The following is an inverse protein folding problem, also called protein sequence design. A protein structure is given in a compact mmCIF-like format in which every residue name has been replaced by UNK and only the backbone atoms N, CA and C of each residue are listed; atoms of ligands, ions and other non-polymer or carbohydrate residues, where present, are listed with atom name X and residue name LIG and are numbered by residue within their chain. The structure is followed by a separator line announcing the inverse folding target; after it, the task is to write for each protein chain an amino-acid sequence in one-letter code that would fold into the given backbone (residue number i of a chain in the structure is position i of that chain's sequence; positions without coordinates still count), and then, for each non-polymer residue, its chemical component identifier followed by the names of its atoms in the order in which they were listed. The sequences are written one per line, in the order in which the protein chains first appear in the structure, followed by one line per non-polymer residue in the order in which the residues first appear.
data_IF_957343284654
#
_entry.id   IF_957343284654
#
_cell.length_a   1.000
_cell.length_b   1.000
_cell.length_c   1.000
_cell.angle_alpha   90.00
_cell.angle_beta   90.00
_cell.angle_gamma   90.00
#
_symmetry.space_group_name_H-M   'P 1'
#
loop_
_entity.id
_entity.type
_entity.pdbx_description
1 polymer ?
#
# COMPACT_ATOMS: atom_id res chain seq x y z
N UNK A 1 1.26 -5.39 -15.70
CA UNK A 1 1.26 -5.20 -14.70
C UNK A 1 0.01 -5.56 -14.11
N UNK A 2 -0.18 -6.44 -13.18
CA UNK A 2 -1.53 -7.38 -12.96
C UNK A 2 -1.96 -6.70 -11.28
N UNK A 3 -2.86 -6.03 -10.87
CA UNK A 3 -3.63 -5.32 -9.86
C UNK A 3 -4.21 -6.30 -8.98
N UNK A 4 -3.40 -6.45 -7.80
CA UNK A 4 -4.28 -7.30 -6.96
C UNK A 4 -5.23 -7.26 -6.37
N UNK A 5 -5.85 -8.44 -5.46
CA UNK A 5 -6.74 -8.08 -4.92
C UNK A 5 -6.54 -7.75 -3.25
N UNK A 6 -7.79 -6.94 -2.89
CA UNK A 6 -7.62 -6.14 -1.54
C UNK A 6 -7.30 -7.03 -0.50
N UNK A 7 -7.56 -8.45 -1.01
CA UNK A 7 -6.83 -9.88 0.10
C UNK A 7 -5.18 -9.57 -0.04
N UNK A 8 -5.09 -10.17 -1.44
CA UNK A 8 -3.49 -10.21 -1.56
C UNK A 8 -2.82 -9.28 -1.14
N UNK A 9 -3.35 -7.77 -1.09
CA UNK A 9 -2.59 -6.68 -0.70
C UNK A 9 -2.42 -6.60 0.78
N UNK A 10 -3.64 -6.83 1.50
CA UNK A 10 -3.74 -7.09 3.15
C UNK A 10 -2.25 -7.97 3.58
N UNK A 11 -2.84 -9.32 2.58
CA UNK A 11 -1.46 -10.66 3.05
C UNK A 11 0.01 -10.22 2.99
N UNK A 12 0.31 -9.04 1.80
CA UNK A 12 1.49 -8.40 1.28
C UNK A 12 1.99 -7.58 2.53
N UNK A 13 1.13 -6.44 3.13
CA UNK A 13 1.25 -5.80 4.22
C UNK A 13 1.81 -6.56 5.67
N UNK A 14 0.51 -7.35 5.89
CA UNK A 14 1.04 -8.42 7.25
C UNK A 14 2.42 -8.77 6.38
N UNK A 15 2.90 -9.68 6.06
CA UNK A 15 4.33 -10.35 5.39
C UNK A 15 5.11 -9.17 5.65
N UNK A 16 5.01 -8.33 4.90
CA UNK A 16 6.03 -6.95 5.25
C UNK A 16 6.40 -6.60 6.23
N UNK A 17 5.33 -6.45 6.88
CA UNK A 17 5.39 -5.77 8.65
C UNK A 17 5.70 -7.27 9.46
N UNK A 18 5.76 -8.15 9.06
CA UNK A 18 6.21 -9.56 9.69
C UNK A 18 4.99 -9.11 11.28
N UNK A 19 3.97 -9.02 11.13
CA UNK A 19 3.17 -8.83 12.20
C UNK A 19 3.14 -10.61 12.76
N UNK A 20 3.08 -10.31 14.17
CA UNK A 20 2.52 -11.88 14.72
C UNK A 20 1.02 -12.17 14.26
N UNK A 21 0.79 -13.68 13.96
CA UNK A 21 -0.13 -14.23 13.76
C UNK A 21 -1.71 -13.99 14.53
N UNK A 22 -1.05 -13.42 16.08
CA UNK A 22 -2.50 -13.33 16.97
C UNK A 22 -2.60 -11.89 16.73
N UNK A 23 -2.02 -10.60 15.76
CA UNK A 23 -2.69 -9.69 15.81
C UNK A 23 -3.63 -9.59 14.16
N UNK A 24 -4.98 -9.59 14.97
CA UNK A 24 -5.98 -9.48 14.19
C UNK A 24 -5.87 -7.98 13.39
N UNK A 25 -5.23 -8.16 12.07
CA UNK A 25 -5.39 -6.60 11.11
C UNK A 25 -6.30 -7.48 9.99
N UNK A 26 -7.15 -6.13 9.91
CA UNK A 26 -8.46 -6.36 8.74
C UNK A 26 -7.50 -5.01 7.65
N UNK A 27 -8.64 -5.05 6.73
CA UNK A 27 -8.40 -4.10 5.97
C UNK A 27 -8.70 -2.50 6.45
N UNK A 28 -9.35 -2.28 7.18
CA UNK A 28 -10.11 -1.30 7.59
C UNK A 28 -9.32 -0.93 9.06
N UNK A 29 -8.71 -1.71 9.68
CA UNK A 29 -7.25 -1.70 10.40
C UNK A 29 -6.53 -0.54 10.22
N UNK A 30 -6.22 0.33 11.28
CA UNK A 30 -5.35 1.84 11.17
C UNK A 30 -4.14 1.08 10.85
N UNK A 31 -3.39 1.60 10.51
CA UNK A 31 -2.10 1.27 10.17
C UNK A 31 -1.16 2.00 11.27
N UNK A 32 -1.17 3.14 11.68
CA UNK A 32 -0.71 4.30 12.17
C UNK A 32 -1.52 5.01 13.43
N UNK A 33 -0.64 4.88 14.56
CA UNK A 33 -1.57 5.53 15.58
C UNK A 33 -2.66 5.07 16.56
N UNK A 34 -2.45 3.41 15.97
CA UNK A 34 -3.25 2.51 16.69
C UNK A 34 -2.97 1.56 17.22
N UNK A 35 -3.16 0.09 17.45
CA UNK A 35 -2.75 -0.78 18.81
C UNK A 35 -1.42 -1.70 17.47
N UNK A 36 -1.41 -1.33 16.27
CA UNK A 36 -0.45 -1.92 15.96
C UNK A 36 1.58 -1.63 16.29
N UNK A 37 1.59 -0.92 16.81
CA UNK A 37 2.91 -0.08 17.42
C UNK A 37 3.98 0.48 16.34
N UNK A 38 3.41 0.43 15.21
CA UNK A 38 4.36 0.36 13.60
C UNK A 38 4.46 2.20 13.82
N UNK A 39 5.54 1.98 13.44
CA UNK A 39 6.50 3.71 13.36
C UNK A 39 7.00 3.74 12.31
N UNK A 40 7.85 5.20 11.81
CA UNK A 40 8.08 5.77 10.50
C UNK A 40 9.15 3.98 9.56
N UNK A 41 9.48 3.59 10.42
CA UNK A 41 10.85 2.71 9.73
C UNK A 41 9.41 1.64 9.11
N UNK A 42 8.44 1.37 9.64
CA UNK A 42 7.80 0.71 8.88
C UNK A 42 7.19 0.81 7.66
N UNK A 43 6.55 2.56 7.68
CA UNK A 43 5.75 2.98 6.61
C UNK A 43 6.52 3.02 5.83
N UNK A 44 8.61 3.12 5.69
CA UNK A 44 9.31 3.15 4.96
C UNK A 44 9.52 1.69 3.83
N UNK A 45 9.03 0.71 4.46
CA UNK A 45 9.41 -1.00 4.08
C UNK A 45 7.78 -1.00 3.84
N UNK A 46 6.59 -0.30 3.76
CA UNK A 46 5.50 -0.63 3.21
C UNK A 46 5.48 0.09 1.46
N UNK A 47 6.10 1.40 1.73
CA UNK A 47 6.57 2.66 0.63
C UNK A 47 7.65 1.50 -0.05
N UNK A 48 8.50 0.65 0.03
CA UNK A 48 9.52 0.35 -0.64
C UNK A 48 9.26 -0.95 -1.12
N UNK A 49 8.42 -1.59 -0.63
CA UNK A 49 7.79 -2.76 -1.10
C UNK A 49 6.75 -2.42 -2.38
N UNK A 50 6.12 -1.58 -1.82
CA UNK A 50 5.22 -1.18 -3.21
C UNK A 50 5.88 -0.17 -4.32
N UNK A 51 7.00 0.38 -4.35
CA UNK A 51 7.62 0.87 -5.18
C UNK A 51 8.10 -0.56 -5.70
N UNK A 52 8.75 -1.57 -5.25
CA UNK A 52 8.88 -2.84 -5.94
C UNK A 52 8.37 -3.71 -6.55
N UNK A 53 6.88 -3.69 -6.09
CA UNK A 53 6.25 -5.21 -6.75
C UNK A 53 5.27 -3.88 -7.60
N UNK A 54 4.91 -2.98 -7.48
CA UNK A 54 3.82 -2.12 -8.13
C UNK A 54 4.06 -1.01 -9.10
N UNK A 55 5.58 -0.55 -8.55
CA UNK A 55 5.98 0.82 -9.29
C UNK A 55 5.17 1.77 -8.73
N UNK A 56 4.84 1.75 -7.51
CA UNK A 56 4.08 2.72 -7.54
C UNK A 56 5.09 4.10 -6.27
N UNK A 57 5.34 5.06 -6.24
CA UNK A 57 5.45 5.76 -5.41
C UNK A 57 5.21 6.52 -4.11
N UNK A 58 5.06 6.19 -2.87
CA UNK A 58 4.57 6.98 -2.07
C UNK A 58 5.44 8.14 -1.65
N UNK A 59 4.97 9.19 -1.79
CA UNK A 59 5.67 10.71 -1.62
C UNK A 59 5.07 11.08 -0.23
N UNK A 60 5.93 10.86 0.88
CA UNK A 60 5.65 11.50 2.27
C UNK A 60 5.32 12.41 2.15
N UNK A 61 5.58 13.83 1.14
CA UNK A 61 5.18 15.09 1.39
C UNK A 61 3.65 15.06 0.81
N UNK A 62 3.31 14.23 0.05
CA UNK A 62 1.90 14.12 -0.80
C UNK A 62 1.05 14.48 1.05
N UNK A 63 -0.24 14.58 0.84
CA UNK A 63 -1.37 14.38 1.42
C UNK A 63 -1.84 13.69 1.12
N UNK A 64 -2.13 13.39 -0.17
CA UNK A 64 -3.01 12.00 -0.47
C UNK A 64 -2.54 10.82 0.01
N UNK A 65 -0.78 10.52 -0.36
CA UNK A 65 -0.13 9.33 0.06
C UNK A 65 -0.20 9.65 1.70
N UNK A 66 -0.19 11.05 2.31
CA UNK A 66 -0.22 10.59 4.23
C UNK A 66 -1.52 9.90 4.30
N UNK A 67 -3.03 10.57 3.52
CA UNK A 67 -3.97 9.94 3.72
C UNK A 67 -4.10 8.25 3.38
N UNK A 68 -3.54 7.72 2.74
CA UNK A 68 -3.16 6.56 1.84
C UNK A 68 -2.82 5.55 3.34
N UNK A 69 -2.03 6.10 4.40
CA UNK A 69 -1.40 5.16 5.01
C UNK A 69 -2.40 5.41 6.47
N UNK A 70 -4.05 5.69 6.29
CA UNK A 70 -4.39 5.12 7.18
C UNK A 70 -5.00 4.30 7.43
N UNK A 71 -5.20 3.05 7.14
CA UNK A 71 -5.92 1.93 6.71
C UNK A 71 -5.27 1.24 5.05
N UNK A 72 -5.13 -0.23 5.75
CA UNK A 72 -4.93 -1.10 4.35
C UNK A 72 -5.67 -0.68 2.81
N UNK A 73 -6.57 -1.02 3.57
CA UNK A 73 -8.06 -0.08 2.43
C UNK A 73 -7.63 1.10 1.52
N UNK A 74 -7.57 1.98 2.61
CA UNK A 74 -6.71 3.26 2.11
C UNK A 74 -5.72 3.02 1.20
N UNK A 75 -4.76 2.01 1.35
CA UNK A 75 -3.38 2.38 0.90
C UNK A 75 -3.85 1.44 -0.57
N UNK A 76 -4.95 0.43 -0.35
CA UNK A 76 -4.69 -0.56 -1.80
C UNK A 76 -6.01 0.16 -2.47
N UNK A 77 -6.63 1.04 -2.33
CA UNK A 77 -7.43 1.95 -3.26
C UNK A 77 -6.05 3.11 -4.19
N UNK A 78 -5.74 3.66 -3.47
CA UNK A 78 -4.45 4.41 -3.29
C UNK A 78 -3.33 3.98 -5.01
N UNK A 79 -2.43 2.87 -4.42
CA UNK A 79 -2.11 1.84 -5.29
C UNK A 79 -2.72 1.63 -6.21
N UNK A 80 -3.64 0.78 -6.14
CA UNK A 80 -4.68 0.20 -7.72
C UNK A 80 -4.56 1.67 -8.70
N UNK A 81 -5.47 2.56 -8.17
CA UNK A 81 -5.46 4.03 -9.08
C UNK A 81 -4.39 4.33 -9.79
N UNK A 82 -3.17 4.61 -8.91
CA UNK A 82 -1.75 4.90 -9.86
C UNK A 82 -1.49 3.97 -10.83
N UNK A 83 -1.80 2.25 -10.47
CA UNK A 83 -1.45 1.10 -11.51
C UNK A 83 -2.04 1.27 -12.34
N UNK A 84 -3.48 1.67 -12.60
CA UNK A 84 -4.14 1.66 -13.62
C UNK A 84 -3.92 2.60 -14.45
N UNK A 85 -3.92 4.25 -14.14
CA UNK A 85 -3.23 5.77 -14.59
C UNK A 85 -1.77 5.07 -15.00
N UNK A 86 -0.71 4.08 -14.42
CA UNK A 86 0.59 4.14 -15.18
C UNK A 86 0.16 2.56 -16.68
N UNK A 87 -0.56 1.53 -16.61
CA UNK A 87 -1.13 0.94 -17.07
C UNK A 87 -1.60 1.72 -18.29
N UNK A 88 -2.81 2.62 -18.31
CA UNK A 88 -3.40 3.34 -19.11
C UNK A 88 -2.22 3.92 -20.16
N UNK A 89 -1.86 4.81 -19.41
CA UNK A 89 -0.74 5.71 -19.83
C UNK A 89 0.40 4.78 -20.84
N UNK A 90 1.03 4.06 -20.53
CA UNK A 90 1.76 2.34 -21.10
C UNK A 90 1.22 2.34 -22.88
N UNK A 91 -0.56 1.96 -22.41
CA UNK A 91 -1.42 1.40 -23.66
C UNK A 91 -1.34 2.55 -24.53
N UNK A 92 -1.69 4.07 -24.22
CA UNK A 92 -1.66 5.43 -24.65
C UNK A 92 -0.46 5.51 -25.48
N UNK A 93 1.09 5.10 -25.41
CA UNK A 93 2.29 5.79 -25.46
C UNK A 93 2.65 4.87 -26.83
N UNK A 94 2.01 2.98 -26.45
CA UNK A 94 2.39 1.79 -27.55
C UNK A 94 1.48 1.88 -28.98
N UNK A 95 0.23 2.65 -29.19
CA UNK A 95 -0.15 3.38 -29.84
C UNK A 95 0.51 4.11 -30.81
#
# INVERSE_FOLDING_TARGET
MVIPTEHEFLELIIETLNLDSDVEITAETALFGGNLDLNSIDALEIGAVINQRFKVELKVEDEATRQAYANVRSLYIFVTDKMRQKIEAKEANAA
#
